data_IF_774407818314
#
_entry.id   IF_774407818314
#
_cell.length_a   1.000
_cell.length_b   1.000
_cell.length_c   1.000
_cell.angle_alpha   90.00
_cell.angle_beta   90.00
_cell.angle_gamma   90.00
#
_symmetry.space_group_name_H-M   'P 1'
#
loop_
_entity.id
_entity.type
_entity.pdbx_description
1 polymer ?
#
# COMPACT_ATOMS: atom_id res chain seq x y z
N UNK A 1 -11.26 21.70 14.09
CA UNK A 1 -11.44 20.16 14.68
C UNK A 1 -10.74 19.22 13.65
N UNK A 2 -9.75 18.65 14.68
CA UNK A 2 -9.03 17.31 14.48
C UNK A 2 -10.27 16.24 14.82
N UNK A 3 -10.46 15.18 14.02
CA UNK A 3 -11.45 14.25 13.90
C UNK A 3 -10.58 13.65 15.29
N UNK A 4 -10.78 13.14 16.02
CA UNK A 4 -9.90 11.94 17.02
C UNK A 4 -10.08 10.99 16.00
N UNK A 5 -9.22 10.47 15.30
CA UNK A 5 -9.21 8.72 14.76
C UNK A 5 -8.53 7.91 15.83
N UNK A 6 -9.15 7.60 16.79
CA UNK A 6 -8.98 6.31 17.53
C UNK A 6 -9.03 5.41 16.87
N UNK A 7 -8.36 4.88 15.76
CA UNK A 7 -8.01 4.33 15.48
C UNK A 7 -8.06 3.05 16.16
N UNK A 8 -8.47 1.89 16.37
CA UNK A 8 -8.58 0.40 17.49
C UNK A 8 -7.72 -0.10 16.86
N UNK A 9 -6.23 -0.34 17.48
CA UNK A 9 -5.49 -1.27 17.01
C UNK A 9 -5.82 -2.50 17.12
N UNK A 10 -6.29 -3.37 16.29
CA UNK A 10 -6.42 -4.67 16.30
C UNK A 10 -5.15 -4.97 15.47
N UNK A 11 -4.49 -5.18 16.18
CA UNK A 11 -3.26 -6.49 15.58
C UNK A 11 -4.19 -7.32 14.35
N UNK A 12 -3.59 -6.83 12.90
CA UNK A 12 -3.87 -7.99 12.08
C UNK A 12 -2.42 -8.29 11.62
N UNK A 13 -1.46 -8.61 12.56
CA UNK A 13 -0.26 -8.02 12.18
C UNK A 13 0.38 -9.35 11.45
N UNK A 14 -0.76 -10.65 10.96
CA UNK A 14 -0.35 -12.00 10.87
C UNK A 14 -0.60 -12.49 9.71
N UNK A 15 -2.38 -11.65 9.43
CA UNK A 15 -2.98 -12.11 8.25
C UNK A 15 -3.48 -11.27 7.04
N UNK A 16 -2.29 -9.98 7.54
CA UNK A 16 -2.61 -8.91 6.45
C UNK A 16 -2.11 -9.41 5.09
N UNK A 17 -1.25 -10.18 4.56
CA UNK A 17 -0.02 -10.95 3.68
C UNK A 17 -1.03 -11.82 3.04
N UNK A 18 -2.17 -12.64 3.99
CA UNK A 18 -3.10 -13.78 4.03
C UNK A 18 -4.33 -13.31 3.87
N UNK A 19 -4.59 -12.16 3.68
CA UNK A 19 -6.71 -12.08 4.21
C UNK A 19 -7.15 -12.75 2.65
N UNK A 20 -6.55 -12.79 1.59
CA UNK A 20 -6.81 -13.86 0.52
C UNK A 20 -6.48 -14.99 0.41
N UNK A 21 -5.78 -15.74 1.45
CA UNK A 21 -5.66 -17.07 1.71
C UNK A 21 -6.24 -18.14 0.88
N UNK A 22 -6.45 -18.79 0.13
CA UNK A 22 -7.64 -19.99 -0.61
C UNK A 22 -9.03 -19.21 -0.69
N UNK A 23 -9.00 -17.77 -1.09
CA UNK A 23 -9.88 -17.10 -1.71
C UNK A 23 -10.79 -17.65 -3.06
N UNK A 24 -11.78 -17.68 -3.45
CA UNK A 24 -12.25 -17.99 -4.12
C UNK A 24 -12.62 -16.90 -5.07
N UNK A 25 -12.63 -15.95 -4.76
CA UNK A 25 -12.73 -14.37 -5.04
C UNK A 25 -11.50 -13.96 -5.65
N UNK A 26 -10.18 -14.28 -5.25
CA UNK A 26 -8.84 -14.43 -5.50
C UNK A 26 -8.48 -15.12 -6.82
N UNK A 27 -9.11 -16.40 -6.79
CA UNK A 27 -8.47 -17.00 -8.37
C UNK A 27 -9.36 -17.18 -8.89
N UNK A 28 -10.36 -16.21 -8.79
CA UNK A 28 -11.26 -15.81 -10.08
C UNK A 28 -10.46 -14.65 -11.16
N UNK A 29 -10.05 -13.68 -9.97
CA UNK A 29 -9.47 -12.16 -10.26
C UNK A 29 -8.26 -12.95 -11.11
N UNK A 30 -7.32 -13.66 -10.90
CA UNK A 30 -6.26 -14.40 -11.20
C UNK A 30 -6.61 -15.18 -12.70
N UNK A 31 -7.70 -15.90 -12.75
CA UNK A 31 -7.94 -16.36 -14.01
C UNK A 31 -8.41 -15.46 -14.93
N UNK A 32 -9.15 -14.38 -14.57
CA UNK A 32 -9.53 -12.69 -15.53
C UNK A 32 -8.48 -12.08 -15.52
N UNK A 33 -7.56 -12.31 -15.09
CA UNK A 33 -5.89 -11.15 -15.35
C UNK A 33 -5.22 -12.00 -16.46
N UNK A 34 -5.22 -13.41 -16.24
CA UNK A 34 -4.60 -14.40 -17.59
C UNK A 34 -5.33 -14.02 -18.80
N UNK A 35 -6.75 -13.75 -18.68
CA UNK A 35 -7.51 -13.83 -19.87
C UNK A 35 -7.24 -12.17 -20.55
N UNK A 36 -6.78 -10.93 -19.59
CA UNK A 36 -6.78 -9.57 -20.15
C UNK A 36 -5.31 -9.72 -20.37
N UNK A 37 -4.29 -10.60 -20.28
CA UNK A 37 -2.92 -9.97 -20.59
C UNK A 37 -2.82 -9.96 -22.03
N UNK A 38 -2.09 -8.80 -22.43
CA UNK A 38 -0.97 -8.29 -21.67
C UNK A 38 -1.66 -7.10 -21.11
N UNK A 39 -3.19 -6.79 -21.31
CA UNK A 39 -3.44 -5.61 -20.40
C UNK A 39 -3.73 -5.59 -19.12
N UNK A 40 -3.48 -4.64 -17.97
CA UNK A 40 -3.37 -4.68 -16.71
C UNK A 40 -5.23 -4.87 -16.51
N UNK A 41 -5.47 -6.02 -15.91
CA UNK A 41 -6.82 -6.75 -15.08
C UNK A 41 -7.07 -5.50 -13.95
N UNK A 42 -8.68 -5.35 -13.94
CA UNK A 42 -8.62 -4.32 -12.55
C UNK A 42 -9.98 -5.34 -11.78
N UNK A 43 -10.45 -5.22 -11.13
CA UNK A 43 -11.50 -5.65 -10.26
C UNK A 43 -11.99 -5.05 -8.48
N UNK A 44 -12.91 -5.75 -8.34
CA UNK A 44 -13.06 -5.48 -7.13
C UNK A 44 -13.62 -6.74 -6.20
N UNK A 45 -12.81 -6.95 -4.76
CA UNK A 45 -12.97 -8.34 -4.08
C UNK A 45 -13.57 -7.27 -3.35
N UNK A 46 -15.26 -8.22 -3.15
CA UNK A 46 -15.89 -7.43 -1.82
C UNK A 46 -15.99 -8.55 -0.96
N UNK A 47 -16.98 -8.05 0.29
CA UNK A 47 -16.76 -9.05 1.08
C UNK A 47 -18.22 -10.24 1.07
N UNK A 48 -17.81 -11.57 1.78
CA UNK A 48 -18.22 -12.48 1.71
C UNK A 48 -17.64 -13.45 0.30
N UNK A 49 -16.23 -13.21 -0.16
CA UNK A 49 -15.37 -13.91 -1.35
C UNK A 49 -15.88 -13.56 -2.88
N UNK A 50 -16.63 -12.14 -2.72
CA UNK A 50 -17.02 -12.45 -4.27
C UNK A 50 -16.30 -11.36 -5.40
N UNK A 51 -15.88 -12.10 -6.31
CA UNK A 51 -15.12 -10.72 -7.25
C UNK A 51 -16.09 -10.41 -8.14
N UNK A 52 -15.70 -9.30 -8.63
CA UNK A 52 -16.89 -7.98 -9.39
C UNK A 52 -15.60 -7.83 -10.65
N UNK A 53 -15.46 -8.41 -11.84
CA UNK A 53 -14.36 -7.74 -12.39
C UNK A 53 -14.87 -6.28 -13.38
N UNK A 54 -14.08 -5.34 -13.17
CA UNK A 54 -13.92 -4.13 -13.68
C UNK A 54 -13.23 -3.75 -14.84
N UNK A 55 -13.80 -3.27 -16.18
CA UNK A 55 -13.10 -2.68 -17.38
C UNK A 55 -12.26 -1.94 -17.22
N UNK A 56 -11.09 -2.27 -17.90
CA UNK A 56 -9.98 -1.42 -17.51
C UNK A 56 -10.39 -0.33 -18.82
N UNK A 57 -10.27 1.26 -18.77
CA UNK A 57 -10.87 1.99 -19.53
C UNK A 57 -9.36 3.11 -19.46
N UNK A 58 -8.28 2.74 -18.98
CA UNK A 58 -7.37 3.46 -20.06
C UNK A 58 -6.92 3.63 -21.18
N UNK A 59 -6.51 4.56 -21.43
CA UNK A 59 -6.03 4.80 -22.73
C UNK A 59 -4.48 3.79 -23.39
N UNK A 60 -3.61 3.29 -22.22
CA UNK A 60 -2.76 2.48 -22.31
C UNK A 60 -3.15 1.59 -21.03
N UNK A 61 -3.70 0.66 -21.73
CA UNK A 61 -3.79 -0.80 -21.02
C UNK A 61 -3.19 -1.89 -20.39
N UNK A 62 -1.85 -1.76 -20.99
CA UNK A 62 -0.73 -2.27 -20.94
C UNK A 62 -0.27 -1.84 -19.56
N UNK A 63 -0.16 -0.51 -19.58
CA UNK A 63 0.51 -0.19 -18.68
C UNK A 63 0.26 0.27 -17.19
N UNK A 64 -1.10 0.41 -17.35
CA UNK A 64 -2.22 1.16 -15.86
C UNK A 64 -3.37 1.00 -16.56
N UNK A 65 -3.96 0.96 -15.23
CA UNK A 65 -5.67 0.91 -15.45
C UNK A 65 -6.65 1.73 -15.47
N UNK A 66 -7.66 2.57 -15.90
CA UNK A 66 -8.46 3.56 -15.01
C UNK A 66 -10.30 2.89 -15.15
N UNK A 67 -10.31 2.89 -13.89
CA UNK A 67 -11.70 2.33 -13.76
C UNK A 67 -13.04 3.26 -13.37
N UNK A 68 -14.11 2.49 -13.78
CA UNK A 68 -14.92 3.84 -13.70
C UNK A 68 -15.18 4.26 -12.17
N UNK A 69 -15.34 5.56 -11.67
CA UNK A 69 -15.76 6.09 -10.19
C UNK A 69 -16.79 5.12 -9.95
N UNK A 70 -17.95 5.40 -10.72
CA UNK A 70 -19.28 5.03 -10.31
C UNK A 70 -19.25 3.59 -9.44
N UNK A 71 -18.32 2.76 -10.07
CA UNK A 71 -18.42 1.00 -9.50
C UNK A 71 -17.44 1.25 -8.00
N UNK A 72 -16.87 2.83 -8.07
CA UNK A 72 -16.15 2.51 -6.33
C UNK A 72 -17.32 2.93 -5.18
N UNK A 73 -18.79 3.68 -5.75
CA UNK A 73 -19.85 4.43 -5.02
C UNK A 73 -20.36 3.08 -3.99
N UNK A 74 -20.48 3.44 -3.22
CA UNK A 74 -21.14 2.33 -2.10
C UNK A 74 -20.88 1.45 -1.89
N UNK A 75 -19.57 0.68 -1.88
CA UNK A 75 -18.46 0.07 -1.97
C UNK A 75 -18.37 -0.16 -0.49
N UNK A 76 -18.86 -1.74 -0.34
CA UNK A 76 -18.93 -1.81 1.32
C UNK A 76 -17.66 -2.14 2.14
N UNK A 77 -17.57 -1.99 3.40
CA UNK A 77 -16.64 -2.22 3.76
C UNK A 77 -15.88 -3.62 3.99
N UNK A 78 -14.73 -3.66 3.70
CA UNK A 78 -13.60 -4.73 3.41
C UNK A 78 -13.91 -4.98 2.38
N UNK A 79 -14.45 -4.16 1.10
CA UNK A 79 -13.69 -4.51 -0.01
C UNK A 79 -12.41 -4.16 -0.34
N UNK A 80 -11.60 -4.97 -1.36
CA UNK A 80 -10.47 -4.83 -1.82
C UNK A 80 -10.41 -4.52 -3.52
N UNK A 81 -9.96 -3.38 -3.97
CA UNK A 81 -9.54 -2.62 -4.96
C UNK A 81 -8.36 -3.77 -5.69
N UNK A 82 -8.41 -4.52 -6.71
CA UNK A 82 -7.32 -5.74 -7.37
C UNK A 82 -7.20 -5.35 -8.58
N UNK A 83 -5.75 -5.56 -8.82
CA UNK A 83 -5.04 -5.25 -10.57
C UNK A 83 -3.89 -5.87 -10.49
N UNK A 84 -3.66 -6.44 -11.94
CA UNK A 84 -2.49 -7.46 -12.23
C UNK A 84 -1.11 -6.00 -12.88
N UNK A 85 -0.20 -6.44 -12.39
CA UNK A 85 0.77 -6.28 -13.19
C UNK A 85 1.50 -6.93 -14.25
N UNK A 86 1.42 -6.81 -15.74
CA UNK A 86 1.80 -7.66 -16.82
C UNK A 86 2.93 -7.35 -16.62
N UNK A 87 3.92 -8.25 -17.11
CA UNK A 87 5.30 -8.73 -16.79
C UNK A 87 6.45 -7.65 -15.78
N UNK A 88 5.41 -7.45 -14.70
CA UNK A 88 5.99 -6.53 -14.10
C UNK A 88 6.16 -7.29 -12.33
N UNK A 89 6.43 -6.53 -11.53
CA UNK A 89 6.72 -6.91 -10.25
C UNK A 89 4.92 -6.56 -9.47
N UNK A 90 5.07 -7.18 -8.22
CA UNK A 90 3.92 -7.34 -7.02
C UNK A 90 4.16 -5.65 -6.35
N UNK A 91 5.27 -4.80 -6.48
CA UNK A 91 5.61 -3.82 -5.87
C UNK A 91 4.38 -2.69 -6.35
N UNK A 92 3.69 -2.07 -5.67
CA UNK A 92 2.76 -0.89 -6.13
C UNK A 92 3.86 0.63 -6.65
N UNK A 93 3.62 0.68 -8.26
CA UNK A 93 4.35 2.04 -8.77
C UNK A 93 3.53 3.46 -7.31
N UNK A 94 4.05 4.22 -7.58
CA UNK A 94 3.71 5.65 -7.42
C UNK A 94 2.20 5.89 -7.53
N UNK A 95 1.40 5.78 -8.44
CA UNK A 95 0.20 6.01 -9.20
C UNK A 95 -0.75 4.64 -8.50
N UNK A 96 0.09 3.79 -7.72
CA UNK A 96 -0.64 2.44 -6.90
C UNK A 96 -1.47 3.29 -5.78
N UNK A 97 -0.05 3.83 -5.31
CA UNK A 97 -0.32 4.37 -3.69
C UNK A 97 -0.79 5.22 -3.74
N UNK A 98 -0.91 6.34 -4.86
CA UNK A 98 -1.93 7.29 -4.64
C UNK A 98 -3.31 6.92 -5.10
N UNK A 99 -3.58 6.10 -6.01
CA UNK A 99 -4.92 5.47 -6.00
C UNK A 99 -5.16 5.18 -5.08
N UNK A 100 -4.93 3.91 -4.17
CA UNK A 100 -4.98 3.65 -2.80
C UNK A 100 -5.41 4.99 -1.96
N UNK A 101 -4.50 5.43 -1.93
CA UNK A 101 -4.83 6.59 -0.72
C UNK A 101 -5.99 7.40 -1.13
N UNK A 102 -6.35 7.68 -2.08
CA UNK A 102 -7.37 8.58 -3.02
C UNK A 102 -8.52 7.66 -2.80
N UNK A 103 -9.13 6.54 -2.91
CA UNK A 103 -9.84 5.47 -2.58
C UNK A 103 -9.94 5.39 -1.37
N UNK A 104 -9.39 5.59 -0.49
CA UNK A 104 -9.32 4.72 0.98
C UNK A 104 -9.56 3.28 1.20
N UNK A 105 -9.41 2.47 0.07
CA UNK A 105 -9.42 1.02 0.23
C UNK A 105 -8.41 0.06 0.90
N UNK A 106 -8.31 -0.79 0.40
CA UNK A 106 -6.94 -1.96 0.45
C UNK A 106 -7.01 -2.21 -0.97
N UNK A 107 -5.93 -2.56 -1.06
CA UNK A 107 -5.52 -2.24 -2.88
C UNK A 107 -4.25 -4.10 -3.05
N UNK A 108 -4.63 -4.42 -3.91
CA UNK A 108 -4.27 -6.09 -4.25
C UNK A 108 -3.29 -5.78 -5.43
N UNK A 109 -2.27 -6.46 -5.60
CA UNK A 109 -1.59 -6.76 -6.51
C UNK A 109 -1.50 -8.01 -6.76
N UNK A 110 -1.51 -8.52 -8.00
CA UNK A 110 -0.57 -9.91 -8.49
C UNK A 110 0.34 -8.88 -9.90
N UNK A 111 1.17 -9.79 -9.86
CA UNK A 111 2.29 -10.23 -10.95
C UNK A 111 1.82 -11.14 -12.05
N UNK A 112 2.07 -10.68 -13.29
CA UNK A 112 1.83 -11.98 -13.96
C UNK A 112 2.71 -11.92 -15.68
N UNK A 113 2.58 -13.12 -16.07
CA UNK A 113 3.43 -12.73 -17.63
C UNK A 113 2.26 -14.17 -18.52
N UNK A 114 2.82 -14.45 -19.67
CA UNK A 114 2.21 -15.24 -20.43
C UNK A 114 2.20 -16.93 -19.88
N UNK A 115 2.51 -17.27 -18.75
CA UNK A 115 2.85 -18.57 -17.92
C UNK A 115 2.48 -18.80 -16.90
N UNK A 116 2.96 -17.60 -16.33
CA UNK A 116 2.34 -17.62 -14.69
C UNK A 116 2.08 -16.03 -14.19
N UNK A 117 1.06 -16.58 -12.71
CA UNK A 117 0.61 -15.65 -12.19
C UNK A 117 1.59 -15.68 -10.80
N UNK A 118 1.73 -14.73 -10.02
CA UNK A 118 1.94 -14.79 -8.73
C UNK A 118 0.93 -14.92 -7.28
N UNK A 119 1.46 -15.15 -6.19
CA UNK A 119 0.94 -14.70 -4.94
C UNK A 119 0.28 -13.28 -5.41
N UNK A 120 -0.53 -12.84 -4.21
CA UNK A 120 -1.40 -11.72 -3.99
C UNK A 120 -0.37 -10.77 -2.85
N UNK A 121 0.24 -9.66 -3.31
CA UNK A 121 0.04 -8.86 -2.21
C UNK A 121 -1.23 -8.21 -2.29
N UNK A 122 -1.53 -7.47 -0.47
CA UNK A 122 -2.35 -6.79 -0.22
C UNK A 122 -1.76 -5.61 0.85
N UNK A 123 -2.27 -4.28 0.18
CA UNK A 123 -1.66 -3.13 0.61
C UNK A 123 -2.69 -1.73 1.22
N UNK A 124 -2.42 -0.96 2.27
CA UNK A 124 -3.24 0.33 2.73
C UNK A 124 -3.02 0.58 4.28
N UNK A 125 -3.36 1.89 3.92
CA UNK A 125 -3.01 2.08 5.50
C UNK A 125 -4.16 1.53 6.29
N UNK A 126 -4.62 0.96 6.31
CA UNK A 126 -5.67 0.36 7.67
C UNK A 126 -4.77 -1.12 7.72
N UNK A 127 -3.68 -1.56 6.92
CA UNK A 127 -2.73 -2.47 7.46
C UNK A 127 -1.52 -2.15 8.30
N UNK A 128 -1.94 -2.34 9.02
CA UNK A 128 -0.48 -1.90 10.40
C UNK A 128 -0.02 -2.98 11.10
N UNK A 129 1.04 -3.50 11.08
CA UNK A 129 1.87 -4.51 11.50
C UNK A 129 3.11 -3.54 12.65
N UNK A 130 2.84 -3.94 14.03
CA UNK A 130 3.51 -3.98 15.18
C UNK A 130 5.03 -4.97 15.30
N UNK A 131 5.51 -5.85 14.21
CA UNK A 131 6.24 -6.96 14.07
C UNK A 131 7.24 -5.87 12.78
N UNK A 132 7.88 -4.96 13.83
CA UNK A 132 9.33 -4.26 12.83
C UNK A 132 10.25 -5.18 12.60
N UNK A 133 10.75 -6.27 12.94
CA UNK A 133 11.64 -7.66 12.48
C UNK A 133 11.35 -8.09 11.35
N UNK A 134 12.10 -8.79 10.55
CA UNK A 134 12.21 -9.78 9.61
C UNK A 134 10.93 -9.90 8.63
N UNK A 135 10.65 -8.61 8.42
CA UNK A 135 9.45 -8.16 7.20
C UNK A 135 10.36 -8.41 5.79
N UNK A 136 9.70 -8.98 5.07
CA UNK A 136 10.04 -8.93 3.28
C UNK A 136 10.36 -7.29 3.24
N UNK A 137 11.35 -6.78 1.98
CA UNK A 137 11.51 -5.89 1.91
C UNK A 137 10.47 -5.42 0.56
N UNK A 138 9.42 -4.44 0.25
CA UNK A 138 8.56 -4.71 -0.66
C UNK A 138 8.35 -3.13 -0.86
N UNK A 139 8.96 -2.25 -1.75
CA UNK A 139 9.20 -1.13 -1.92
C UNK A 139 7.38 -0.25 -1.78
N UNK A 140 7.12 0.89 -1.14
CA UNK A 140 5.44 1.69 -0.72
C UNK A 140 4.78 0.87 -0.05
N UNK A 141 5.21 -0.13 0.60
CA UNK A 141 4.49 -1.53 1.51
C UNK A 141 5.53 -1.63 2.84
N UNK A 142 6.48 -2.01 2.81
CA UNK A 142 7.31 -2.77 3.73
C UNK A 142 8.87 -2.07 3.64
N UNK A 143 9.47 -1.24 3.40
CA UNK A 143 10.41 -0.20 3.21
C UNK A 143 10.69 0.82 4.08
N UNK A 144 12.01 0.90 4.35
CA UNK A 144 12.98 1.83 4.68
C UNK A 144 11.60 2.85 5.82
N UNK A 145 10.89 3.81 4.85
CA UNK A 145 9.87 4.83 5.35
C UNK A 145 8.94 3.93 6.04
N UNK A 146 8.15 2.79 5.42
CA UNK A 146 7.30 2.43 6.87
C UNK A 146 7.72 1.66 8.13
N UNK A 147 9.18 1.02 7.75
CA UNK A 147 9.75 0.84 9.20
C UNK A 147 9.76 1.88 10.31
N UNK A 148 10.43 2.89 10.04
CA UNK A 148 10.52 4.13 10.86
C UNK A 148 9.08 4.72 11.19
N UNK A 149 7.69 4.77 10.18
CA UNK A 149 6.84 5.15 10.73
C UNK A 149 6.15 3.98 11.64
N UNK A 150 6.28 2.71 11.72
CA UNK A 150 5.80 1.44 12.69
C UNK A 150 6.39 1.57 13.84
N UNK A 151 7.97 1.73 13.67
CA UNK A 151 8.47 2.60 14.79
C UNK A 151 8.35 3.21 15.50
N UNK A 152 7.77 4.22 14.94
CA UNK A 152 7.11 5.49 15.74
C UNK A 152 5.80 5.51 16.62
N UNK A 153 4.77 4.73 15.39
CA UNK A 153 3.79 3.88 15.95
C UNK A 153 3.87 3.16 17.01
N UNK A 154 4.84 2.28 17.62
CA UNK A 154 5.20 1.02 18.35
C UNK A 154 5.66 1.62 19.63
N UNK A 155 6.70 2.30 19.30
CA UNK A 155 7.61 2.50 20.91
C UNK A 155 7.29 4.04 21.03
N UNK A 156 7.10 5.14 20.34
CA UNK A 156 6.54 6.27 20.74
C UNK A 156 5.15 6.99 20.86
N UNK A 157 3.73 5.81 20.30
CA UNK A 157 2.24 6.27 20.18
C UNK A 157 2.44 7.02 19.17
N UNK A 158 2.93 7.87 18.36
CA UNK A 158 3.78 8.84 17.24
C UNK A 158 3.27 8.36 15.36
N UNK A 159 2.10 8.53 15.13
CA UNK A 159 1.51 8.27 13.95
C UNK A 159 2.13 8.99 12.87
N UNK A 160 3.20 8.75 12.06
CA UNK A 160 3.51 9.27 10.97
C UNK A 160 2.56 9.16 9.58
N UNK A 161 2.31 10.46 9.07
CA UNK A 161 1.45 9.93 7.74
C UNK A 161 2.23 8.82 6.75
N UNK A 162 1.29 8.41 6.12
CA UNK A 162 1.65 7.82 4.72
C UNK A 162 2.30 8.91 3.51
N UNK A 163 3.08 8.46 2.83
CA UNK A 163 3.36 9.26 1.60
C UNK A 163 3.64 8.00 0.19
N UNK A 164 2.46 8.55 -0.79
CA UNK A 164 3.13 7.69 -2.12
C UNK A 164 4.52 8.26 -2.60
N UNK A 165 5.08 7.06 -3.23
CA UNK A 165 6.83 7.61 -3.02
C UNK A 165 7.70 6.45 -4.65
N UNK A 166 7.59 7.52 -5.52
CA UNK A 166 8.29 6.25 -6.70
C UNK A 166 9.31 5.43 -6.26
N UNK A 167 9.57 4.61 -6.86
CA UNK A 167 11.16 3.93 -7.01
C UNK A 167 12.43 4.14 -7.08
N UNK A 168 12.74 3.57 -6.23
CA UNK A 168 14.52 4.61 -6.44
C UNK A 168 14.42 6.56 -6.32
N UNK A 169 13.69 6.56 -5.89
CA UNK A 169 13.52 8.03 -5.05
C UNK A 169 14.62 8.46 -4.56
N UNK A 170 15.83 7.87 -4.35
CA UNK A 170 16.83 7.94 -3.37
C UNK A 170 17.93 7.94 -4.25
N UNK A 171 18.21 7.86 -5.71
CA UNK A 171 18.93 7.88 -6.42
C UNK A 171 18.92 9.71 -7.55
N UNK A 172 17.61 10.33 -6.61
CA UNK A 172 17.47 11.12 -7.81
C UNK A 172 18.17 12.41 -6.96
N UNK A 173 18.67 13.05 -7.59
CA UNK A 173 19.44 14.09 -7.26
C UNK A 173 18.72 15.13 -6.54
N UNK A 174 18.92 15.99 -5.75
CA UNK A 174 18.17 16.79 -4.69
C UNK A 174 16.91 16.32 -4.40
N UNK A 175 16.53 15.17 -4.50
CA UNK A 175 15.50 14.58 -4.16
C UNK A 175 15.18 14.05 -2.87
N UNK A 176 14.75 14.77 -1.33
CA UNK A 176 14.88 13.47 -0.21
C UNK A 176 13.50 13.56 -0.13
N UNK A 177 13.02 12.29 0.17
CA UNK A 177 11.36 12.21 0.87
C UNK A 177 11.62 12.50 2.18
N UNK A 178 12.54 12.37 3.14
CA UNK A 178 12.37 12.40 4.28
C UNK A 178 12.31 14.25 4.62
N UNK A 179 13.14 15.00 3.49
CA UNK A 179 12.95 16.34 3.74
C UNK A 179 11.92 17.12 3.26
N UNK A 180 11.24 16.33 2.07
CA UNK A 180 10.14 17.26 1.74
C UNK A 180 8.65 17.40 2.11
N UNK A 181 8.78 16.07 3.34
CA UNK A 181 7.23 16.09 3.65
C UNK A 181 7.88 16.70 5.55
N UNK A 182 8.96 17.21 5.53
CA UNK A 182 9.38 17.51 7.19
C UNK A 182 8.43 18.57 7.91
N UNK A 183 7.37 19.55 6.81
CA UNK A 183 6.82 20.27 7.46
C UNK A 183 5.62 19.87 7.65
N UNK A 184 5.09 18.72 7.18
CA UNK A 184 3.59 17.43 7.51
C UNK A 184 3.57 16.65 8.47
N UNK A 185 4.94 16.79 9.20
CA UNK A 185 5.10 15.95 10.64
C UNK A 185 6.20 15.52 10.78
N UNK A 186 7.58 16.28 10.36
CA UNK A 186 8.78 15.81 11.51
C UNK A 186 9.18 17.69 11.38
N UNK A 187 9.63 17.62 12.67
CA UNK A 187 10.53 19.07 13.06
C UNK A 187 12.16 18.30 13.36
N UNK A 188 13.10 19.58 13.20
CA UNK A 188 14.18 19.53 13.40
C UNK A 188 14.41 19.55 14.68
N UNK A 189 15.25 18.62 15.45
CA UNK A 189 15.75 18.55 17.33
C UNK A 189 16.91 19.19 16.95
N UNK A 190 17.40 20.04 17.43
CA UNK A 190 18.54 20.80 17.60
C UNK A 190 19.32 19.14 17.96
N UNK A 191 20.73 19.43 17.39
CA UNK A 191 21.69 18.34 17.53
C UNK A 191 22.31 18.30 19.20
N UNK A 192 21.63 18.58 19.75
CA UNK A 192 22.52 18.55 21.11
C UNK A 192 21.98 17.74 22.28
N UNK A 193 21.00 16.67 21.43
CA UNK A 193 19.63 15.93 22.19
C UNK A 193 20.19 14.47 21.99
N UNK A 194 21.16 14.24 20.98
CA UNK A 194 21.33 12.91 20.68
C UNK A 194 22.93 12.46 22.08
N UNK A 195 22.15 11.65 22.91
CA UNK A 195 22.74 10.90 23.49
C UNK A 195 23.34 9.76 22.61
N UNK A 196 24.34 9.68 22.84
CA UNK A 196 25.55 8.26 22.09
C UNK A 196 24.84 7.04 22.50
N UNK A 197 23.91 6.11 21.25
CA UNK A 197 23.42 5.03 21.28
C UNK A 197 21.73 4.65 21.11
N UNK A 198 21.36 5.90 20.67
CA UNK A 198 19.56 5.90 20.72
C UNK A 198 19.12 6.60 19.37
N UNK A 199 18.73 6.31 18.28
CA UNK A 199 17.67 7.01 17.08
C UNK A 199 17.24 8.39 17.94
N UNK A 200 17.27 9.51 16.67
CA UNK A 200 16.93 10.49 17.53
C UNK A 200 15.48 10.49 18.29
N UNK A 201 15.12 10.79 18.89
CA UNK A 201 13.75 10.61 19.31
C UNK A 201 12.77 11.99 18.84
N UNK A 202 12.04 11.80 17.44
CA UNK A 202 11.63 13.17 17.29
C UNK A 202 10.34 13.49 17.98
N UNK A 203 10.58 14.42 18.95
CA UNK A 203 9.28 14.68 19.38
C UNK A 203 8.46 15.80 18.69
N UNK A 204 7.29 15.65 17.94
CA UNK A 204 6.37 16.66 17.45
C UNK A 204 5.45 17.42 18.62
N UNK A 205 5.00 18.08 18.11
CA UNK A 205 4.01 19.03 19.18
C UNK A 205 2.49 18.48 18.98
#
# INVERSE_FOLDING_TARGET
MVKNFQIAWRALATDTLYLLRGSRALNLFKAYALEQYPKEAVGLILPADHFMPCPNLSTTPEESFCIDPTQLIDTPSGTILIHSHPDGTVEPSLADMVGQRDTGLLWGIVALNQHAITDTIVFGEQLFTQQLLERPFLHGIFDCYSLIRDFYAVENEIILPDFPRQRSWWEIEKYNLYERYFTEGLCCIAQKVINSGGLPTLLLH
#
